data_IF_886015245732
#
_entry.id   IF_886015245732
#
_cell.length_a   1.000
_cell.length_b   1.000
_cell.length_c   1.000
_cell.angle_alpha   90.00
_cell.angle_beta   90.00
_cell.angle_gamma   90.00
#
_symmetry.space_group_name_H-M   'P 1'
#
loop_
_entity.id
_entity.type
_entity.pdbx_description
1 polymer ?
#
# COMPACT_ATOMS: atom_id res chain seq x y z
N UNK A 1 22.57 -8.39 -5.77
CA UNK A 1 21.29 -9.14 -5.26
C UNK A 1 21.12 -9.06 -3.49
N UNK A 2 22.32 -9.38 -2.49
CA UNK A 2 21.96 -9.11 -0.74
C UNK A 2 21.68 -7.82 -0.45
N UNK A 3 21.66 -6.89 -1.29
CA UNK A 3 21.46 -4.94 -0.96
C UNK A 3 20.15 -5.03 -0.73
N UNK A 4 19.51 -6.05 -1.52
CA UNK A 4 17.85 -5.57 -1.51
C UNK A 4 17.01 -6.23 -0.45
N UNK A 5 16.13 -5.33 0.33
CA UNK A 5 15.52 -5.86 1.43
C UNK A 5 14.01 -4.72 1.53
N UNK A 6 12.90 -5.84 2.49
CA UNK A 6 11.92 -5.01 2.28
C UNK A 6 11.59 -5.47 3.75
N UNK A 7 10.98 -4.70 4.34
CA UNK A 7 10.80 -4.21 5.33
C UNK A 7 8.67 -3.88 5.67
N UNK A 8 8.12 -5.23 5.34
CA UNK A 8 6.59 -5.31 5.27
C UNK A 8 6.07 -5.11 6.63
N UNK A 9 4.74 -4.20 6.65
CA UNK A 9 3.74 -4.18 7.58
C UNK A 9 2.68 -4.33 6.71
N UNK A 10 1.93 -5.69 6.83
CA UNK A 10 0.68 -6.22 5.94
C UNK A 10 -0.67 -6.57 6.50
N UNK A 11 -1.80 -6.90 5.96
CA UNK A 11 -2.95 -7.29 6.01
C UNK A 11 -2.58 -8.97 6.85
N UNK A 12 -1.67 -9.72 6.29
CA UNK A 12 -0.91 -11.07 6.70
C UNK A 12 -0.42 -11.25 8.30
N UNK A 13 -0.05 -9.89 8.71
CA UNK A 13 0.61 -9.96 10.09
C UNK A 13 0.23 -9.00 11.01
N UNK A 14 -0.50 -8.18 10.63
CA UNK A 14 -1.86 -7.17 11.42
C UNK A 14 -3.17 -7.06 10.87
N UNK A 15 -3.83 -6.51 12.01
CA UNK A 15 -5.31 -6.14 11.48
C UNK A 15 -5.51 -5.00 10.38
N UNK A 16 -6.28 -5.02 9.74
CA UNK A 16 -6.23 -3.62 8.55
C UNK A 16 -6.40 -2.34 9.79
N UNK A 17 -6.92 -2.38 10.74
CA UNK A 17 -7.27 -1.32 11.68
C UNK A 17 -5.92 -0.93 12.17
N UNK A 18 -4.38 -1.84 12.07
CA UNK A 18 -4.01 -1.22 12.79
C UNK A 18 -2.71 -0.98 11.99
N UNK A 19 -2.75 -1.12 10.55
CA UNK A 19 -1.87 -0.68 9.53
C UNK A 19 -2.26 0.70 9.50
N UNK A 20 -3.22 1.46 9.68
CA UNK A 20 -3.52 2.60 9.49
C UNK A 20 -2.57 3.60 10.24
N UNK A 21 -1.77 2.99 11.63
CA UNK A 21 -1.18 3.94 12.18
C UNK A 21 0.04 3.95 11.95
N UNK A 22 0.76 2.98 10.73
CA UNK A 22 2.01 2.97 10.02
C UNK A 22 1.77 4.12 8.94
N UNK A 23 1.06 4.74 8.29
CA UNK A 23 0.73 5.98 7.42
C UNK A 23 1.26 6.74 7.74
N UNK A 24 2.26 7.17 6.80
CA UNK A 24 3.21 8.50 6.83
C UNK A 24 2.20 9.78 6.00
N UNK A 25 1.82 10.80 7.00
CA UNK A 25 0.95 11.95 5.80
C UNK A 25 2.16 12.38 4.86
N UNK A 26 1.45 12.97 3.94
CA UNK A 26 2.40 13.27 2.72
C UNK A 26 3.19 14.97 3.07
N UNK A 27 3.02 15.81 4.71
CA UNK A 27 3.42 16.54 4.99
C UNK A 27 4.41 16.06 5.58
N UNK A 28 4.60 14.65 6.39
CA UNK A 28 5.87 14.33 6.87
C UNK A 28 6.91 13.85 5.85
N UNK A 29 6.47 13.48 4.67
CA UNK A 29 7.26 13.11 3.98
C UNK A 29 8.07 14.09 3.03
N UNK A 30 7.51 15.14 2.67
CA UNK A 30 7.87 16.35 2.09
C UNK A 30 8.74 16.94 3.42
N UNK A 31 8.84 17.31 4.51
CA UNK A 31 10.04 17.62 5.68
C UNK A 31 10.80 16.69 5.73
N UNK A 32 11.48 15.62 4.81
CA UNK A 32 12.75 15.18 4.84
C UNK A 32 13.03 13.97 4.98
N UNK A 33 11.98 13.68 6.37
CA UNK A 33 12.31 12.39 7.45
C UNK A 33 12.78 11.56 6.99
N UNK A 34 12.36 10.52 6.06
CA UNK A 34 12.65 9.42 5.61
C UNK A 34 14.22 9.60 5.17
N UNK A 35 14.58 11.03 4.37
CA UNK A 35 16.31 11.13 3.85
C UNK A 35 16.75 11.06 5.55
N UNK A 36 16.72 11.93 6.45
CA UNK A 36 17.45 11.63 7.95
C UNK A 36 17.75 10.43 7.71
N UNK A 37 16.63 9.71 8.05
CA UNK A 37 16.40 8.41 8.79
C UNK A 37 17.73 7.14 7.76
N UNK A 38 17.10 7.50 6.50
CA UNK A 38 18.64 6.92 5.26
C UNK A 38 19.81 7.09 5.72
N UNK A 39 19.94 8.16 5.79
CA UNK A 39 21.90 9.05 6.35
C UNK A 39 21.74 8.13 7.47
N UNK A 40 20.95 8.18 8.72
CA UNK A 40 21.52 8.29 10.08
C UNK A 40 21.75 6.55 10.35
N UNK A 41 21.00 5.56 9.09
CA UNK A 41 21.65 4.18 9.43
C UNK A 41 21.91 3.19 8.36
N UNK A 42 22.44 4.25 7.14
CA UNK A 42 23.28 3.78 6.74
C UNK A 42 22.93 2.98 5.10
N UNK A 43 21.68 3.09 4.82
CA UNK A 43 20.55 2.46 3.92
C UNK A 43 20.90 3.63 2.72
N UNK A 44 21.48 2.85 1.59
CA UNK A 44 21.70 3.35 0.05
C UNK A 44 20.52 4.17 -0.22
N UNK A 45 19.72 3.49 -0.41
CA UNK A 45 18.47 3.39 -1.39
C UNK A 45 17.37 3.75 -0.43
N UNK A 46 16.04 4.27 -0.51
CA UNK A 46 14.96 4.11 0.39
C UNK A 46 13.64 4.29 -0.80
N UNK A 47 12.81 3.39 -0.67
CA UNK A 47 11.25 3.60 -1.44
C UNK A 47 10.15 3.58 -0.13
N UNK A 48 9.47 4.33 -0.34
CA UNK A 48 8.22 4.19 0.79
C UNK A 48 6.86 3.74 0.27
N UNK A 49 5.82 2.73 0.38
CA UNK A 49 5.16 2.42 -0.31
C UNK A 49 4.02 2.48 1.00
N UNK A 50 2.62 2.78 0.54
CA UNK A 50 1.37 3.17 1.67
C UNK A 50 0.25 2.60 0.69
N UNK A 51 -0.49 2.06 1.09
CA UNK A 51 -1.98 1.39 0.62
C UNK A 51 -3.06 1.37 1.87
N UNK A 52 -3.84 1.00 1.82
CA UNK A 52 -5.02 0.46 2.68
C UNK A 52 -4.69 -0.86 3.28
N UNK A 53 -4.02 -1.56 2.79
CA UNK A 53 -3.71 -2.81 3.63
C UNK A 53 -2.27 -2.89 3.54
N UNK A 54 -1.50 -2.10 3.78
CA UNK A 54 0.07 -2.42 3.54
C UNK A 54 0.88 -0.67 4.00
N UNK A 55 2.28 -1.63 4.26
CA UNK A 55 2.67 -0.30 4.54
C UNK A 55 4.25 -0.67 3.98
N UNK A 56 4.89 -0.45 3.29
CA UNK A 56 6.48 -1.01 3.09
C UNK A 56 7.38 -0.96 2.58
N UNK A 57 8.73 -0.60 3.12
CA UNK A 57 9.68 0.17 2.90
C UNK A 57 10.69 -0.94 1.71
N UNK A 58 11.25 -0.42 1.10
CA UNK A 58 12.30 -1.29 -0.17
C UNK A 58 13.26 -1.06 0.01
N UNK A 59 14.44 -1.17 0.59
CA UNK A 59 15.73 -0.22 0.71
C UNK A 59 16.58 -1.37 0.30
N UNK A 60 17.98 -0.59 0.14
CA UNK A 60 19.33 -0.45 -0.49
C UNK A 60 20.39 -0.71 0.52
N UNK A 61 21.01 -1.55 1.42
CA UNK A 61 21.30 -1.64 2.20
C UNK A 61 22.13 -2.76 1.90
N UNK A 62 23.65 -2.65 3.05
CA UNK A 62 24.47 -3.51 3.32
C UNK A 62 23.85 -4.55 4.72
N UNK A 63 23.68 -3.46 5.88
CA UNK A 63 23.63 -3.42 6.77
C UNK A 63 22.27 -5.27 6.66
N UNK A 64 22.00 -6.14 8.12
CA UNK A 64 21.78 -7.00 8.07
C UNK A 64 19.95 -6.42 9.06
N UNK A 65 19.01 -7.26 8.39
CA UNK A 65 17.75 -6.75 8.67
C UNK A 65 17.55 -7.46 10.09
N UNK A 66 17.95 -7.30 11.64
CA UNK A 66 17.63 -8.07 12.89
C UNK A 66 16.99 -6.85 13.79
N UNK A 67 16.85 -7.29 14.72
CA UNK A 67 15.59 -6.95 15.48
C UNK A 67 16.38 -5.45 16.18
N UNK A 68 17.48 -5.46 16.10
CA UNK A 68 17.87 -4.03 16.82
C UNK A 68 17.78 -2.94 15.54
N UNK A 69 18.24 -3.31 14.27
CA UNK A 69 17.74 -2.68 13.18
C UNK A 69 16.17 -2.33 12.82
N UNK A 70 15.49 -3.20 13.04
CA UNK A 70 13.59 -2.90 12.89
C UNK A 70 13.30 -1.81 13.92
N UNK A 71 14.37 -2.17 15.35
CA UNK A 71 14.22 -1.40 16.67
C UNK A 71 13.80 0.05 16.06
N UNK A 72 15.35 0.69 15.91
CA UNK A 72 16.28 1.48 15.69
C UNK A 72 15.21 2.07 14.42
N UNK A 73 14.83 1.69 13.68
CA UNK A 73 14.28 1.78 11.62
C UNK A 73 12.72 2.28 12.56
N UNK A 74 12.33 1.53 12.88
CA UNK A 74 10.53 1.79 13.03
C UNK A 74 10.85 2.79 14.86
N UNK A 75 11.49 2.96 15.32
CA UNK A 75 11.44 3.98 16.45
C UNK A 75 11.76 5.22 15.77
N UNK A 76 12.50 5.16 14.71
CA UNK A 76 13.05 6.65 14.27
C UNK A 76 11.84 7.11 13.36
N UNK A 77 10.80 6.39 12.60
CA UNK A 77 9.69 6.16 11.58
C UNK A 77 8.67 6.87 12.35
N UNK A 78 8.51 6.05 13.24
CA UNK A 78 7.63 6.29 14.38
C UNK A 78 7.49 6.39 15.57
N UNK A 79 7.99 7.52 16.24
CA UNK A 79 8.52 7.63 17.67
C UNK A 79 7.42 7.66 18.77
N UNK A 80 5.88 7.49 18.12
CA UNK A 80 4.99 8.00 18.85
C UNK A 80 4.70 6.47 19.64
N UNK A 81 4.91 5.15 18.84
CA UNK A 81 5.06 3.90 19.22
C UNK A 81 5.99 3.67 20.00
N UNK A 82 5.48 2.99 21.33
CA UNK A 82 6.50 2.63 23.14
C UNK A 82 6.58 1.57 23.52
N UNK A 83 7.69 1.18 23.85
CA UNK A 83 6.96 -0.37 24.56
C UNK A 83 6.40 -1.02 23.53
N UNK A 84 4.68 -2.09 24.35
CA UNK A 84 4.68 -3.24 24.36
C UNK A 84 4.15 -2.91 22.58
N UNK A 85 3.93 -1.83 22.16
CA UNK A 85 3.39 -1.50 20.64
C UNK A 85 4.66 -1.58 19.87
N UNK A 86 5.46 -0.66 20.11
CA UNK A 86 6.73 -1.13 19.59
C UNK A 86 7.57 -2.65 19.09
N UNK A 87 7.09 -3.23 20.33
CA UNK A 87 7.76 -4.84 20.50
C UNK A 87 6.85 -5.34 19.63
N UNK A 88 5.53 -5.38 19.69
CA UNK A 88 4.57 -5.58 18.75
C UNK A 88 5.24 -5.49 17.18
N UNK A 89 5.24 -4.07 17.47
CA UNK A 89 5.28 -4.04 15.36
C UNK A 89 6.50 -4.63 14.84
N UNK A 90 8.03 -5.08 15.79
CA UNK A 90 9.02 -6.04 15.90
C UNK A 90 8.81 -6.96 15.30
N UNK A 91 7.92 -7.77 15.92
CA UNK A 91 7.65 -9.00 16.06
C UNK A 91 6.68 -9.41 14.79
N UNK A 92 6.21 -8.43 14.23
CA UNK A 92 5.01 -8.90 13.07
C UNK A 92 5.52 -8.73 12.06
N UNK A 93 6.19 -7.49 11.70
CA UNK A 93 7.25 -7.01 10.23
C UNK A 93 7.29 -7.92 9.88
N UNK A 94 7.14 -8.30 8.27
CA UNK A 94 8.16 -8.95 7.41
C UNK A 94 9.16 -9.01 6.72
N UNK A 95 10.25 -9.65 7.16
CA UNK A 95 11.34 -9.20 6.67
C UNK A 95 11.61 -9.84 4.98
N UNK A 96 12.25 -9.56 3.18
CA UNK A 96 12.17 -10.34 2.70
C UNK A 96 13.79 -9.69 2.31
N UNK A 97 14.30 -10.74 1.59
CA UNK A 97 15.78 -10.35 1.63
C UNK A 97 16.40 -10.76 0.08
N UNK A 98 16.78 -9.95 -1.10
CA UNK A 98 17.56 -10.64 -1.90
C UNK A 98 16.27 -11.00 -3.14
N UNK A 99 16.47 -12.81 -3.49
CA UNK A 99 15.32 -12.48 -4.73
C UNK A 99 14.03 -13.07 -3.73
N UNK A 100 14.03 -13.38 -2.47
CA UNK A 100 12.71 -13.16 -1.52
C UNK A 100 12.09 -11.61 -1.97
N UNK A 101 12.71 -10.56 -1.76
CA UNK A 101 12.35 -9.08 -1.97
C UNK A 101 12.16 -9.14 -3.49
N UNK A 102 12.64 -9.78 -4.42
CA UNK A 102 12.06 -8.88 -5.58
C UNK A 102 10.81 -10.07 -6.06
N UNK A 103 10.86 -11.44 -5.44
CA UNK A 103 9.52 -11.96 -5.40
C UNK A 103 8.21 -11.47 -4.79
N UNK A 104 8.59 -10.51 -3.47
CA UNK A 104 7.70 -10.24 -2.78
C UNK A 104 7.22 -9.05 -3.67
N UNK A 105 8.07 -7.95 -4.14
CA UNK A 105 7.91 -6.50 -5.05
C UNK A 105 7.29 -7.23 -6.23
N UNK A 106 7.33 -8.28 -6.87
CA UNK A 106 6.68 -8.54 -8.29
C UNK A 106 4.85 -9.43 -7.83
N UNK A 107 5.26 -10.10 -6.66
CA UNK A 107 3.34 -10.60 -6.08
C UNK A 107 3.01 -9.37 -5.88
N UNK A 108 3.34 -8.12 -5.36
CA UNK A 108 2.53 -7.11 -4.59
C UNK A 108 2.04 -5.93 -6.26
N UNK A 109 3.21 -5.86 -7.06
CA UNK A 109 2.89 -5.21 -8.57
C UNK A 109 2.06 -5.43 -9.28
N UNK A 110 2.14 -7.10 -9.39
CA UNK A 110 1.26 -8.43 -10.22
C UNK A 110 -0.08 -8.38 -9.43
N UNK A 111 -0.45 -7.34 -8.36
CA UNK A 111 -1.55 -8.09 -7.34
C UNK A 111 -2.30 -9.84 -6.80
N UNK A 112 -1.13 -10.43 -7.24
CA UNK A 112 -1.09 -11.79 -6.69
C UNK A 112 -1.15 -11.94 -4.97
N UNK A 113 0.19 -11.08 -4.54
CA UNK A 113 -0.25 -10.49 -3.13
C UNK A 113 -1.03 -9.54 -2.62
N UNK A 114 -2.61 -9.48 -2.78
CA UNK A 114 -2.91 -8.45 -2.15
C UNK A 114 -4.31 -8.85 -1.90
N UNK A 115 -5.15 -7.99 -0.90
CA UNK A 115 -6.18 -8.71 -0.37
C UNK A 115 -7.06 -8.80 -1.56
N UNK A 116 -7.29 -7.83 -2.74
CA UNK A 116 -8.58 -8.15 -3.62
C UNK A 116 -7.14 -8.56 -4.74
N UNK A 117 -7.24 -9.88 -5.35
CA UNK A 117 -6.65 -10.40 -6.19
C UNK A 117 -6.50 -9.86 -7.40
N UNK A 118 -6.46 -9.57 -8.62
CA UNK A 118 -6.14 -8.86 -9.81
C UNK A 118 -6.65 -7.23 -9.97
N UNK A 119 -6.84 -6.69 -9.02
CA UNK A 119 -6.59 -5.29 -8.64
C UNK A 119 -5.50 -4.75 -9.59
N UNK A 120 -6.13 -3.53 -10.13
CA UNK A 120 -5.11 -3.14 -11.12
C UNK A 120 -4.26 -1.67 -10.95
N UNK A 121 -4.86 -0.96 -9.00
CA UNK A 121 -4.36 -0.18 -8.74
C UNK A 121 -2.67 0.18 -8.15
N UNK A 122 -2.65 -1.23 -7.66
CA UNK A 122 -1.62 -1.82 -6.72
C UNK A 122 -0.04 -0.99 -7.90
N UNK A 123 -0.47 -1.46 -9.40
CA UNK A 123 0.48 -0.73 -10.50
C UNK A 123 0.68 0.57 -10.42
N UNK A 124 0.03 1.45 -10.56
CA UNK A 124 0.10 2.93 -10.54
C UNK A 124 0.19 2.96 -9.01
N UNK A 125 -0.22 2.59 -7.40
CA UNK A 125 0.30 2.87 -6.09
C UNK A 125 1.79 2.85 -6.50
N UNK A 126 2.45 1.31 -6.67
CA UNK A 126 4.17 1.40 -6.54
C UNK A 126 4.55 2.21 -7.33
N UNK A 127 4.18 2.71 -9.16
CA UNK A 127 4.72 4.04 -9.82
C UNK A 127 4.57 5.09 -8.86
N UNK A 128 3.72 5.67 -7.88
CA UNK A 128 3.70 6.91 -7.66
C UNK A 128 4.25 6.72 -6.64
N UNK A 129 4.60 5.87 -5.49
CA UNK A 129 5.31 5.93 -4.52
C UNK A 129 7.16 5.92 -5.01
N UNK A 130 7.48 5.64 -6.47
CA UNK A 130 8.46 5.55 -6.85
C UNK A 130 8.39 6.98 -7.13
N UNK A 131 7.87 7.59 -7.54
CA UNK A 131 7.87 9.04 -8.38
C UNK A 131 7.88 9.68 -7.28
N UNK A 132 7.47 9.61 -6.21
CA UNK A 132 7.65 10.21 -5.37
C UNK A 132 8.78 10.46 -4.34
N UNK A 133 9.62 8.69 -3.69
CA UNK A 133 10.65 8.65 -3.10
C UNK A 133 12.12 9.47 -3.90
N UNK A 134 12.12 9.23 -5.87
CA UNK A 134 12.75 9.83 -6.60
C UNK A 134 12.68 11.75 -6.28
N UNK A 135 12.10 11.98 -6.54
CA UNK A 135 11.81 13.08 -6.06
C UNK A 135 12.38 13.47 -4.72
N UNK A 136 12.33 13.40 -3.73
CA UNK A 136 12.59 13.17 -2.69
C UNK A 136 14.19 12.65 -2.38
N UNK A 137 14.71 12.99 -3.53
CA UNK A 137 16.34 11.65 -3.16
C UNK A 137 16.38 10.83 -2.76
N UNK A 138 15.62 9.52 -2.38
CA UNK A 138 15.57 8.78 -1.67
C UNK A 138 16.07 7.55 -2.19
N UNK A 139 16.13 7.73 -3.77
CA UNK A 139 16.04 6.42 -4.43
C UNK A 139 17.39 7.13 -5.74
N UNK A 140 17.73 5.56 -5.93
CA UNK A 140 18.94 5.27 -6.87
C UNK A 140 18.88 4.33 -7.61
N UNK A 141 19.89 3.97 -8.70
CA UNK A 141 19.67 2.76 -9.72
C UNK A 141 19.17 1.83 -9.24
N UNK A 142 19.48 0.99 -8.11
CA UNK A 142 18.93 -0.44 -7.45
C UNK A 142 17.16 -0.64 -7.93
N UNK A 143 17.19 0.41 -6.85
CA UNK A 143 15.21 0.89 -6.53
C UNK A 143 14.81 0.91 -8.08
N UNK A 144 15.29 2.00 -8.93
CA UNK A 144 14.68 2.19 -9.96
C UNK A 144 14.57 1.09 -10.95
N UNK A 145 15.69 0.38 -11.55
CA UNK A 145 15.96 -0.95 -11.70
C UNK A 145 14.60 -2.02 -11.08
N UNK A 146 14.76 -2.10 -10.53
CA UNK A 146 13.81 -2.78 -9.64
C UNK A 146 12.25 -3.06 -9.48
N UNK A 147 12.08 -1.48 -9.86
CA UNK A 147 10.81 -0.97 -9.92
C UNK A 147 9.99 -1.07 -11.25
N UNK A 148 11.07 -0.94 -11.75
CA UNK A 148 10.69 -1.10 -13.64
C UNK A 148 10.47 -2.01 -14.06
N UNK A 149 10.98 -3.07 -13.68
CA UNK A 149 11.50 -4.93 -13.70
C UNK A 149 9.48 -5.64 -12.94
N UNK A 150 9.86 -4.93 -11.62
CA UNK A 150 8.36 -5.10 -11.12
C UNK A 150 6.91 -4.65 -11.88
N UNK A 151 7.70 -3.60 -12.69
CA UNK A 151 6.26 -3.13 -13.41
C UNK A 151 5.99 -3.84 -15.03
N UNK A 152 7.18 -4.39 -15.63
CA UNK A 152 7.11 -4.80 -16.35
C UNK A 152 6.31 -6.42 -16.25
N UNK A 153 7.23 -7.19 -15.23
CA UNK A 153 5.86 -8.06 -14.45
C UNK A 153 5.17 -7.88 -14.51
N UNK A 154 4.32 -6.98 -13.80
CA UNK A 154 2.93 -6.86 -13.45
C UNK A 154 2.16 -6.79 -14.91
N UNK A 155 3.14 -6.33 -15.93
CA UNK A 155 1.76 -5.88 -17.53
C UNK A 155 1.78 -7.47 -17.92
N UNK A 156 3.21 -8.12 -17.71
CA UNK A 156 3.27 -9.82 -18.24
C UNK A 156 2.15 -10.38 -17.74
N UNK A 157 2.20 -10.88 -16.28
CA UNK A 157 1.01 -11.20 -15.46
C UNK A 157 -0.64 -10.77 -16.19
N UNK A 158 -0.85 -9.60 -16.18
CA UNK A 158 -1.87 -9.38 -16.41
C UNK A 158 -2.37 -9.42 -18.07
N UNK A 159 -1.25 -9.76 -18.89
CA UNK A 159 -1.42 -9.82 -20.53
C UNK A 159 -2.06 -11.23 -20.77
N UNK A 160 -0.91 -12.39 -20.07
CA UNK A 160 -0.92 -13.42 -20.34
C UNK A 160 -1.37 -14.08 -19.60
N UNK A 161 -1.73 -13.89 -18.13
CA UNK A 161 -2.79 -14.93 -17.60
C UNK A 161 -4.21 -14.21 -16.73
N UNK A 162 -5.26 -15.03 -16.45
CA UNK A 162 -6.43 -14.35 -16.01
C UNK A 162 -6.65 -13.93 -15.15
N UNK A 163 -5.62 -13.68 -13.84
CA UNK A 163 -6.09 -12.65 -13.47
C UNK A 163 -6.51 -11.53 -13.59
N UNK A 164 -6.60 -10.41 -14.55
CA UNK A 164 -7.22 -9.02 -14.94
C UNK A 164 -8.66 -9.37 -15.51
N UNK A 165 -9.00 -10.88 -15.82
CA UNK A 165 -10.28 -11.15 -16.54
C UNK A 165 -11.56 -10.49 -15.83
N UNK A 166 -11.37 -11.08 -14.05
CA UNK A 166 -12.21 -10.56 -13.41
C UNK A 166 -11.78 -9.76 -12.03
N UNK A 167 -11.90 -8.33 -12.91
CA UNK A 167 -11.20 -7.60 -12.15
C UNK A 167 -12.16 -7.22 -10.51
N UNK A 168 -11.58 -7.57 -9.33
CA UNK A 168 -12.69 -7.77 -8.15
C UNK A 168 -12.06 -6.49 -7.92
N UNK A 169 -12.58 -5.27 -7.85
CA UNK A 169 -12.32 -4.19 -6.69
C UNK A 169 -12.97 -3.74 -5.61
N UNK A 170 -12.98 -3.33 -4.85
CA UNK A 170 -13.35 -3.57 -2.94
C UNK A 170 -14.85 -2.76 -3.34
N UNK A 171 -14.84 -1.99 -4.42
CA UNK A 171 -16.43 -1.35 -4.76
C UNK A 171 -17.33 -2.79 -5.74
N UNK A 172 -16.55 -3.48 -6.22
CA UNK A 172 -17.06 -4.90 -6.50
C UNK A 172 -17.59 -5.70 -5.60
N UNK A 173 -16.81 -6.00 -4.94
CA UNK A 173 -17.34 -6.64 -3.74
C UNK A 173 -17.95 -6.56 -2.47
N UNK A 174 -17.98 -4.73 -2.16
CA UNK A 174 -19.16 -4.26 -1.70
C UNK A 174 -20.57 -4.44 -2.29
N UNK A 175 -20.69 -4.05 -3.58
CA UNK A 175 -21.56 -4.30 -4.42
C UNK A 175 -22.36 -6.03 -4.29
N UNK A 176 -21.46 -6.29 -4.71
CA UNK A 176 -22.44 -8.08 -4.62
C UNK A 176 -22.91 -8.51 -3.24
N UNK A 177 -21.62 -8.06 -1.78
CA UNK A 177 -22.89 -8.18 -0.53
C UNK A 177 -23.43 -7.35 -0.41
N UNK A 178 -23.70 -6.35 -0.65
CA UNK A 178 -25.09 -5.61 -0.84
C UNK A 178 -26.28 -5.49 -1.62
N UNK A 179 -26.17 -6.54 -3.06
CA UNK A 179 -26.86 -7.39 -3.75
C UNK A 179 -27.29 -8.81 -3.09
N UNK A 180 -26.54 -9.84 -2.37
CA UNK A 180 -26.93 -10.66 -1.46
C UNK A 180 -27.87 -10.52 -0.07
N UNK A 181 -27.80 -8.82 0.21
CA UNK A 181 -29.17 -8.45 1.09
C UNK A 181 -30.23 -7.81 0.34
N UNK A 182 -30.87 -8.35 -0.95
CA UNK A 182 -31.67 -8.08 -1.48
C UNK A 182 -32.20 -6.51 -1.01
N UNK A 183 -31.64 -5.86 -1.01
CA UNK A 183 -31.74 -4.18 -1.03
C UNK A 183 -32.86 -3.65 -1.92
N UNK A 184 -34.19 -3.19 -1.73
CA UNK A 184 -34.72 -2.61 -3.28
C UNK A 184 -33.63 -1.33 -3.47
N UNK A 185 -33.95 -0.92 -5.16
CA UNK A 185 -33.40 0.00 -5.91
C UNK A 185 -33.49 1.11 -5.34
N UNK A 186 -34.92 1.75 -5.03
CA UNK A 186 -35.49 2.49 -4.38
C UNK A 186 -34.85 3.48 -2.66
N UNK A 187 -34.05 2.18 -2.35
CA UNK A 187 -33.71 2.39 -0.64
C UNK A 187 -32.90 3.30 -0.86
N UNK A 188 -32.96 4.23 0.20
CA UNK A 188 -32.04 5.74 0.38
C UNK A 188 -31.00 5.03 0.93
N UNK A 189 -29.82 5.40 0.36
CA UNK A 189 -28.47 5.06 0.27
C UNK A 189 -27.61 6.00 1.03
N UNK A 190 -27.24 6.21 2.03
CA UNK A 190 -26.27 7.09 2.97
C UNK A 190 -24.61 7.03 2.63
N UNK A 191 -24.19 7.73 2.25
CA UNK A 191 -22.92 7.74 1.57
C UNK A 191 -21.89 8.76 2.33
N UNK A 192 -20.78 8.27 3.49
CA UNK A 192 -20.24 9.38 4.56
C UNK A 192 -19.01 9.38 3.89
N UNK A 193 -18.59 10.80 3.76
CA UNK A 193 -17.62 10.95 2.90
C UNK A 193 -17.16 11.19 1.22
N UNK A 194 -16.49 12.06 0.66
CA UNK A 194 -16.98 12.10 -0.64
C UNK A 194 -15.52 11.54 -1.22
N UNK A 195 -14.60 10.60 -0.62
CA UNK A 195 -13.57 10.09 -1.20
C UNK A 195 -13.17 9.50 -2.25
N UNK A 196 -12.06 9.14 -2.88
CA UNK A 196 -12.75 8.38 -4.19
C UNK A 196 -12.88 7.25 -4.21
N UNK A 197 -13.20 6.44 -3.26
CA UNK A 197 -13.87 4.67 -3.18
C UNK A 197 -15.16 4.70 -2.97
N UNK A 198 -15.44 6.30 -2.05
CA UNK A 198 -16.82 5.85 -2.15
C UNK A 198 -17.40 6.60 -3.19
N UNK A 199 -16.69 7.89 -4.33
CA UNK A 199 -17.19 8.24 -5.27
C UNK A 199 -17.28 7.16 -6.16
N UNK A 200 -16.08 6.13 -6.18
CA UNK A 200 -16.47 4.95 -7.49
C UNK A 200 -17.79 4.31 -6.73
N UNK A 201 -18.17 3.73 -5.68
CA UNK A 201 -18.80 3.03 -5.17
C UNK A 201 -20.38 3.90 -5.58
N UNK A 202 -20.32 4.91 -5.09
CA UNK A 202 -21.43 5.33 -5.70
C UNK A 202 -21.98 5.76 -7.51
N UNK A 203 -21.02 5.97 -7.95
CA UNK A 203 -21.05 5.47 -9.42
C UNK A 203 -21.05 4.53 -9.94
N UNK A 204 -20.71 3.35 -8.95
CA UNK A 204 -21.19 2.02 -9.28
C UNK A 204 -22.19 1.08 -9.18
N UNK A 205 -23.06 1.74 -7.93
CA UNK A 205 -24.01 1.57 -7.41
C UNK A 205 -25.13 2.40 -8.67
N UNK A 206 -25.40 3.44 -9.12
CA UNK A 206 -25.86 4.10 -9.89
C UNK A 206 -26.29 3.31 -11.60
N UNK A 207 -24.53 3.19 -11.67
CA UNK A 207 -24.48 1.99 -12.97
C UNK A 207 -25.74 0.43 -12.44
N UNK A 208 -25.66 0.33 -11.19
CA UNK A 208 -26.47 -1.04 -11.25
C UNK A 208 -28.19 -0.82 -10.64
N UNK A 209 -28.47 0.56 -11.20
CA UNK A 209 -29.70 1.47 -10.91
C UNK A 209 -30.31 1.94 -9.55
N UNK A 210 -29.48 1.93 -8.90
CA UNK A 210 -29.87 2.50 -7.89
C UNK A 210 -29.84 4.05 -8.09
N UNK A 211 -30.77 5.05 -7.45
CA UNK A 211 -30.81 6.76 -7.63
C UNK A 211 -31.10 7.65 -6.42
N UNK A 212 -31.47 6.73 -5.11
CA UNK A 212 -31.66 7.39 -4.13
C UNK A 212 -30.18 7.45 -3.34
N UNK A 213 -29.63 8.78 -3.27
CA UNK A 213 -28.35 8.63 -2.67
C UNK A 213 -28.63 9.73 -1.76
N UNK A 214 -28.10 9.66 -0.72
CA UNK A 214 -27.70 10.91 0.43
C UNK A 214 -25.93 11.12 0.75
N UNK A 215 -25.78 12.42 0.52
CA UNK A 215 -23.97 12.11 0.11
C UNK A 215 -23.69 13.19 1.94
N UNK A 216 -23.28 12.66 2.75
CA UNK A 216 -23.07 13.09 4.28
C UNK A 216 -21.20 13.73 3.99
N UNK A 217 -20.37 14.54 3.50
CA UNK A 217 -19.43 15.30 3.55
C UNK A 217 -18.73 15.98 4.85
N UNK A 218 -17.40 16.27 5.44
CA UNK A 218 -16.80 17.45 6.10
C UNK A 218 -17.23 18.35 5.02
N UNK A 219 -16.54 18.29 4.30
CA UNK A 219 -16.02 19.52 3.23
C UNK A 219 -17.13 19.76 1.98
N UNK A 220 -17.85 20.62 1.61
CA UNK A 220 -18.89 21.12 0.80
C UNK A 220 -18.70 21.13 -0.61
N UNK A 221 -17.66 21.35 -0.98
CA UNK A 221 -16.74 22.12 -2.02
C UNK A 221 -16.21 21.25 -3.03
N UNK A 222 -16.24 19.40 -2.55
CA UNK A 222 -15.89 18.22 -3.46
C UNK A 222 -17.34 17.71 -4.05
#
# INVERSE_FOLDING_TARGET
MNRLKIIAITHKSFNISDIGQFHIEAGHLENGMLGVVKTKMGIDELMFLSTCNRVEFLLSTARSINKDFLREFIQAIYPQLKNGSLEKAIDSVLVFEGQQALKHLFGVSSSIDSLVVGEREIITQVRNAYELCKKLNLTGDMIRITVQKAVECAKEVYTHTNIARHPVSVVSLAYRKLRDLNIKLDAKILIVGSGVTNASMAKYLKKHGFTNFVIFNRTLAN
#
